data_IF_616120779406
#
_entry.id   IF_616120779406
#
_cell.length_a   1.000
_cell.length_b   1.000
_cell.length_c   1.000
_cell.angle_alpha   90.00
_cell.angle_beta   90.00
_cell.angle_gamma   90.00
#
_symmetry.space_group_name_H-M   'P 1'
#
loop_
_entity.id
_entity.type
_entity.pdbx_description
1 polymer ?
#
# COMPACT_ATOMS: atom_id res chain seq x y z
N UNK A 1 12.90 -33.44 37.42
CA UNK A 1 14.03 -32.64 37.62
C UNK A 1 14.64 -31.94 36.45
N UNK A 2 14.64 -30.91 36.10
CA UNK A 2 14.79 -29.85 37.48
C UNK A 2 13.67 -28.17 37.01
N UNK A 3 13.53 -27.54 38.02
CA UNK A 3 13.32 -26.29 38.23
C UNK A 3 14.19 -25.45 38.17
N UNK A 4 13.61 -23.96 37.10
CA UNK A 4 14.69 -22.93 37.65
C UNK A 4 13.48 -21.93 37.62
N UNK A 5 12.48 -21.55 38.28
CA UNK A 5 12.74 -20.77 39.73
C UNK A 5 13.49 -19.20 38.97
N UNK A 6 12.32 -18.50 38.69
CA UNK A 6 12.00 -17.09 39.01
C UNK A 6 13.13 -15.90 39.67
N UNK A 7 13.14 -14.71 39.03
CA UNK A 7 13.77 -13.92 39.93
C UNK A 7 13.03 -12.36 39.25
N UNK A 8 12.01 -12.14 40.11
CA UNK A 8 11.19 -10.58 39.85
C UNK A 8 12.15 -9.37 39.87
N UNK A 9 11.66 -8.64 39.56
CA UNK A 9 12.47 -7.24 40.25
C UNK A 9 11.64 -6.23 39.49
N UNK A 10 11.25 -5.34 41.00
CA UNK A 10 9.77 -4.55 41.03
C UNK A 10 10.58 -3.10 41.69
N UNK A 11 10.79 -2.20 40.46
CA UNK A 11 11.35 -1.30 40.89
C UNK A 11 10.16 0.16 40.82
N UNK A 12 9.78 0.36 42.25
CA UNK A 12 9.12 1.41 42.82
C UNK A 12 9.89 2.57 43.06
N UNK A 13 9.46 3.67 41.67
CA UNK A 13 9.66 5.17 42.86
C UNK A 13 8.70 5.94 42.75
N UNK A 14 8.28 6.96 43.47
CA UNK A 14 6.92 7.26 44.47
C UNK A 14 6.67 8.35 43.77
N UNK A 15 5.76 8.70 43.82
CA UNK A 15 4.62 9.84 43.04
C UNK A 15 4.58 10.53 44.41
N UNK A 16 5.09 11.92 44.29
CA UNK A 16 4.55 13.10 45.56
C UNK A 16 4.03 14.14 44.98
N UNK A 17 2.66 14.67 45.51
CA UNK A 17 1.77 15.55 45.00
C UNK A 17 2.17 17.21 45.10
N UNK A 18 1.26 17.89 44.10
CA UNK A 18 0.55 19.23 44.33
C UNK A 18 1.66 20.19 45.07
N UNK A 19 1.09 21.33 44.39
CA UNK A 19 0.87 22.45 45.42
C UNK A 19 0.75 23.54 43.86
N UNK A 20 -0.96 24.28 44.16
CA UNK A 20 -0.90 25.32 43.54
C UNK A 20 -0.60 26.80 43.89
N UNK A 21 -0.74 28.02 42.76
CA UNK A 21 -0.85 28.92 43.65
C UNK A 21 -0.08 30.21 42.32
N UNK A 22 -1.11 30.96 41.54
CA UNK A 22 -1.29 32.37 41.22
C UNK A 22 -0.10 33.53 40.82
N UNK A 23 -0.31 34.08 39.60
CA UNK A 23 -0.08 35.12 39.35
C UNK A 23 0.82 36.35 40.06
N UNK A 24 1.97 36.89 39.66
CA UNK A 24 2.25 37.99 38.84
C UNK A 24 3.27 38.62 37.98
N UNK A 25 3.20 40.11 37.02
CA UNK A 25 3.58 40.45 36.18
C UNK A 25 3.49 41.50 37.01
N UNK A 26 4.71 42.58 35.92
CA UNK A 26 5.91 41.95 35.43
C UNK A 26 7.30 42.59 35.70
N UNK A 27 8.48 42.62 35.03
CA UNK A 27 9.82 43.62 35.00
C UNK A 27 10.25 42.87 33.73
N UNK A 28 11.01 44.22 32.89
CA UNK A 28 11.92 43.71 32.11
C UNK A 28 13.48 43.07 32.19
N UNK A 29 13.53 41.89 31.43
CA UNK A 29 14.99 42.10 31.50
C UNK A 29 15.06 41.69 29.91
N UNK A 30 15.43 41.93 29.23
CA UNK A 30 16.06 41.63 27.64
C UNK A 30 17.10 40.56 28.23
N UNK A 31 17.18 39.28 27.31
CA UNK A 31 17.94 38.56 27.08
C UNK A 31 17.57 37.54 25.79
N UNK A 32 18.55 38.39 24.50
CA UNK A 32 18.46 37.66 23.45
C UNK A 32 18.55 36.30 23.51
N UNK A 33 17.47 35.31 23.26
CA UNK A 33 17.79 34.03 22.88
C UNK A 33 16.66 33.57 21.86
N UNK A 34 17.97 33.03 20.89
CA UNK A 34 16.63 32.51 19.10
C UNK A 34 16.33 31.91 19.39
N UNK A 35 15.34 31.68 19.99
CA UNK A 35 14.18 30.15 20.28
C UNK A 35 13.97 30.12 18.36
N UNK A 36 14.08 28.83 18.17
CA UNK A 36 14.17 28.55 16.99
C UNK A 36 12.62 28.02 16.37
N UNK A 37 12.40 28.70 15.25
CA UNK A 37 10.86 28.45 14.75
C UNK A 37 11.48 26.58 14.61
N UNK A 38 10.66 26.28 15.43
CA UNK A 38 10.32 25.09 14.62
C UNK A 38 9.38 25.03 13.01
N UNK A 39 10.04 25.03 12.60
CA UNK A 39 9.41 25.14 11.02
C UNK A 39 7.95 24.31 11.30
N UNK A 40 7.20 24.76 10.95
CA UNK A 40 6.06 23.35 10.94
C UNK A 40 6.33 23.21 9.52
N UNK A 41 7.05 21.78 9.09
CA UNK A 41 7.18 21.37 8.03
C UNK A 41 5.91 20.88 7.89
N UNK A 42 5.30 21.18 5.89
CA UNK A 42 4.34 21.40 5.58
C UNK A 42 4.24 20.21 5.91
N UNK A 43 2.80 19.42 5.77
CA UNK A 43 2.31 18.14 6.08
C UNK A 43 2.34 17.25 4.54
N UNK A 44 2.38 18.46 3.67
CA UNK A 44 3.02 17.85 2.14
C UNK A 44 4.27 17.13 1.98
N UNK A 45 5.10 18.25 2.65
CA UNK A 45 7.36 17.96 2.79
C UNK A 45 7.14 16.20 3.45
N UNK A 46 6.11 16.25 4.52
CA UNK A 46 6.47 14.82 5.24
C UNK A 46 5.85 13.37 4.47
N UNK A 47 4.50 13.40 4.24
CA UNK A 47 3.84 12.65 3.45
C UNK A 47 5.22 12.51 2.49
N UNK A 48 5.28 13.37 1.22
CA UNK A 48 6.32 12.76 0.70
C UNK A 48 7.85 12.20 1.29
N UNK A 49 8.30 12.63 1.87
CA UNK A 49 9.47 12.24 2.71
C UNK A 49 9.54 10.42 2.85
N UNK A 50 8.17 10.13 3.65
CA UNK A 50 8.37 9.06 3.35
C UNK A 50 7.88 7.99 2.61
N UNK A 51 7.30 8.30 1.72
CA UNK A 51 7.28 7.65 0.24
C UNK A 51 8.69 7.43 -0.91
N UNK A 52 9.35 8.75 -0.84
CA UNK A 52 10.59 8.70 -1.04
C UNK A 52 11.45 7.44 -0.47
N UNK A 53 11.63 7.65 1.28
CA UNK A 53 12.28 6.86 1.81
C UNK A 53 11.86 5.54 1.47
N UNK A 54 10.81 4.96 1.40
CA UNK A 54 10.52 3.86 0.44
C UNK A 54 11.02 3.72 -1.04
N UNK A 55 10.82 4.39 -2.19
CA UNK A 55 11.52 4.09 -3.11
C UNK A 55 12.84 3.90 -3.33
N UNK A 56 13.71 4.78 -2.45
CA UNK A 56 15.03 4.28 -1.89
C UNK A 56 15.37 3.45 -1.73
N UNK A 57 14.52 2.59 -0.63
CA UNK A 57 14.84 1.30 0.04
C UNK A 57 15.04 0.44 -1.21
N UNK A 58 14.15 0.44 -1.76
CA UNK A 58 13.58 -0.46 -3.18
C UNK A 58 15.29 -0.66 -4.19
N UNK A 59 15.14 0.63 -4.37
CA UNK A 59 16.67 1.48 -5.27
C UNK A 59 17.92 0.02 -4.22
N UNK A 60 18.42 0.51 -3.40
CA UNK A 60 19.37 -0.04 -2.79
C UNK A 60 19.65 -1.71 -2.72
N UNK A 61 18.38 -2.12 -2.40
CA UNK A 61 18.13 -3.73 -2.96
C UNK A 61 18.77 -4.29 -4.27
N UNK A 62 18.16 -3.72 -5.42
CA UNK A 62 17.98 -4.24 -6.98
C UNK A 62 19.19 -3.70 -6.84
N UNK A 63 20.38 -2.78 -6.46
CA UNK A 63 21.85 -2.68 -7.18
C UNK A 63 22.68 -3.49 -6.48
N UNK A 64 22.01 -4.04 -5.80
CA UNK A 64 22.98 -5.30 -5.21
C UNK A 64 22.50 -7.06 -5.48
N UNK A 65 21.35 -7.05 -6.00
CA UNK A 65 21.40 -7.98 -6.85
C UNK A 65 21.59 -8.28 -9.01
N UNK A 66 21.85 -7.04 -9.05
CA UNK A 66 22.68 -6.70 -10.38
C UNK A 66 24.00 -7.13 -10.50
N UNK A 67 24.61 -8.07 -10.12
CA UNK A 67 26.12 -8.37 -9.66
C UNK A 67 26.40 -9.95 -10.25
N UNK A 68 25.50 -10.84 -10.53
CA UNK A 68 25.57 -12.56 -11.02
C UNK A 68 24.01 -12.52 -11.75
N UNK A 69 24.19 -12.57 -13.10
CA UNK A 69 24.31 -14.14 -13.67
C UNK A 69 24.54 -13.74 -14.91
N UNK A 70 25.39 -14.66 -15.63
CA UNK A 70 25.79 -14.03 -17.43
C UNK A 70 24.74 -15.86 -17.43
N UNK A 71 24.18 -15.71 -18.52
CA UNK A 71 23.59 -16.92 -18.86
C UNK A 71 22.99 -16.28 -20.96
N UNK A 72 23.49 -17.27 -21.63
CA UNK A 72 23.73 -17.05 -22.73
C UNK A 72 22.11 -17.26 -23.75
N UNK A 73 21.99 -16.90 -24.78
CA UNK A 73 20.64 -17.11 -25.87
C UNK A 73 20.75 -18.32 -26.44
N UNK A 74 19.57 -18.10 -27.19
CA UNK A 74 19.17 -17.58 -28.89
C UNK A 74 17.58 -17.55 -29.13
N UNK A 75 17.37 -16.25 -29.28
CA UNK A 75 16.42 -15.76 -30.88
C UNK A 75 15.20 -17.09 -30.87
N UNK A 76 13.74 -16.30 -31.01
CA UNK A 76 13.53 -15.82 -32.40
C UNK A 76 11.95 -15.98 -32.31
N UNK A 77 11.21 -14.73 -32.92
CA UNK A 77 9.99 -14.60 -33.40
C UNK A 77 9.48 -13.23 -33.71
N UNK A 78 9.74 -12.43 -35.31
CA UNK A 78 8.87 -11.48 -36.09
C UNK A 78 7.52 -11.25 -35.73
N UNK A 79 6.99 -9.94 -35.81
CA UNK A 79 5.67 -9.67 -36.29
C UNK A 79 5.10 -8.44 -35.95
N UNK A 80 4.34 -7.73 -37.17
CA UNK A 80 4.32 -6.88 -37.84
C UNK A 80 3.72 -5.44 -37.06
N UNK A 81 4.34 -4.52 -37.33
CA UNK A 81 3.32 -2.90 -37.51
C UNK A 81 2.19 -2.64 -38.24
N UNK A 82 1.30 -1.83 -36.91
CA UNK A 82 0.55 -0.85 -37.61
C UNK A 82 0.49 0.18 -36.68
N UNK A 83 0.57 1.18 -37.38
CA UNK A 83 0.79 2.93 -37.00
C UNK A 83 -0.65 3.51 -36.12
N UNK A 84 -0.70 4.39 -35.46
CA UNK A 84 -1.51 5.66 -35.40
C UNK A 84 -0.52 6.23 -33.80
N UNK A 85 -0.21 7.82 -33.99
CA UNK A 85 0.34 8.22 -33.42
C UNK A 85 0.51 8.88 -31.86
N UNK A 86 1.33 8.79 -31.48
CA UNK A 86 2.18 8.81 -29.68
C UNK A 86 3.50 9.23 -29.91
N UNK A 87 3.61 10.44 -29.05
CA UNK A 87 5.24 11.27 -29.33
C UNK A 87 6.45 9.92 -29.79
N UNK A 88 6.84 9.65 -30.82
CA UNK A 88 8.18 8.98 -31.16
C UNK A 88 9.25 9.06 -30.43
N UNK A 89 9.49 8.59 -29.40
CA UNK A 89 10.84 9.04 -29.04
C UNK A 89 11.41 7.42 -27.87
N UNK A 90 10.39 6.36 -28.12
CA UNK A 90 10.75 5.38 -28.01
C UNK A 90 10.65 4.08 -28.36
N UNK A 91 9.97 4.16 -29.92
CA UNK A 91 10.28 3.15 -30.61
C UNK A 91 11.33 2.48 -31.52
N UNK A 92 12.17 1.77 -30.55
CA UNK A 92 13.28 1.14 -31.40
C UNK A 92 14.72 1.70 -30.95
N UNK A 93 14.93 2.36 -29.51
CA UNK A 93 16.17 2.14 -28.72
C UNK A 93 16.06 1.02 -27.83
N UNK A 94 16.89 0.07 -27.85
CA UNK A 94 17.10 -0.44 -26.99
C UNK A 94 16.89 0.03 -24.73
N UNK A 95 16.38 -0.76 -24.86
CA UNK A 95 15.94 -0.17 -23.68
C UNK A 95 17.13 -0.14 -22.48
N UNK A 96 17.32 1.20 -21.82
CA UNK A 96 18.59 1.17 -21.06
C UNK A 96 17.94 0.87 -19.60
N UNK A 97 17.85 -0.11 -18.87
CA UNK A 97 17.02 -0.79 -16.99
C UNK A 97 18.40 -0.19 -16.16
N UNK A 98 19.89 0.16 -16.67
CA UNK A 98 20.12 0.67 -15.74
C UNK A 98 20.52 2.27 -15.38
N UNK A 99 19.27 2.81 -16.46
CA UNK A 99 18.86 4.33 -16.40
C UNK A 99 18.12 4.51 -15.34
N UNK A 100 17.90 6.04 -14.53
CA UNK A 100 16.59 6.12 -13.51
C UNK A 100 15.81 6.82 -14.07
N UNK A 101 14.62 6.31 -14.70
CA UNK A 101 13.76 6.87 -15.06
C UNK A 101 12.39 8.17 -14.47
N UNK A 102 12.87 8.42 -13.74
CA UNK A 102 11.48 8.57 -12.28
C UNK A 102 11.74 10.14 -12.93
N UNK A 103 12.44 11.11 -13.46
CA UNK A 103 12.01 12.10 -14.34
C UNK A 103 11.55 12.30 -15.10
N UNK A 104 11.24 10.95 -16.05
CA UNK A 104 10.86 10.96 -17.11
C UNK A 104 9.51 10.60 -16.94
N UNK A 105 9.13 10.03 -15.65
CA UNK A 105 7.73 9.68 -14.96
C UNK A 105 7.39 10.59 -14.67
N UNK A 106 7.65 11.60 -14.10
CA UNK A 106 7.54 12.29 -13.52
C UNK A 106 7.00 13.89 -14.29
N UNK A 107 7.58 13.72 -15.52
CA UNK A 107 7.16 14.72 -16.54
C UNK A 107 6.00 14.18 -17.45
N UNK A 108 5.79 12.50 -17.46
CA UNK A 108 4.71 12.66 -17.94
C UNK A 108 3.46 12.34 -17.34
N UNK A 109 3.66 12.39 -16.13
CA UNK A 109 2.95 12.76 -14.85
C UNK A 109 2.10 14.01 -14.71
N UNK A 110 2.84 14.62 -14.86
CA UNK A 110 2.98 16.17 -15.16
C UNK A 110 2.26 16.68 -16.08
N UNK A 111 2.21 16.04 -17.65
CA UNK A 111 1.98 16.07 -18.01
C UNK A 111 0.43 16.13 -18.33
N UNK A 112 0.48 15.19 -18.21
CA UNK A 112 -1.58 13.85 -17.77
C UNK A 112 -2.46 14.86 -16.33
N UNK A 113 -1.47 15.28 -15.64
CA UNK A 113 -2.28 16.46 -15.06
C UNK A 113 -2.22 17.59 -15.81
N UNK A 114 -1.76 18.50 -16.78
CA UNK A 114 -2.13 19.60 -17.15
C UNK A 114 -2.88 19.53 -18.05
N UNK A 115 -3.00 18.22 -18.81
CA UNK A 115 -3.85 18.28 -20.27
C UNK A 115 -5.39 17.73 -19.49
N UNK A 116 -5.57 16.91 -18.54
CA UNK A 116 -6.86 16.40 -18.40
C UNK A 116 -8.06 17.28 -17.96
N UNK A 117 -8.96 16.98 -18.57
CA UNK A 117 -10.09 18.04 -18.50
C UNK A 117 -11.07 17.52 -17.02
N UNK A 118 -10.80 16.68 -15.86
CA UNK A 118 -11.57 16.22 -14.95
C UNK A 118 -10.68 15.12 -14.23
N UNK A 119 -10.54 14.66 -13.16
CA UNK A 119 -10.05 13.83 -12.66
C UNK A 119 -10.54 12.22 -12.88
N UNK A 120 -11.21 12.16 -13.03
CA UNK A 120 -11.94 11.06 -13.76
C UNK A 120 -11.23 10.53 -15.27
N UNK A 121 -11.01 11.76 -15.73
CA UNK A 121 -10.10 11.53 -17.57
C UNK A 121 -8.59 11.49 -17.08
N UNK A 122 -7.79 12.01 -15.81
CA UNK A 122 -7.08 12.33 -15.42
C UNK A 122 -6.22 10.89 -14.85
N UNK A 123 -7.13 10.15 -14.02
CA UNK A 123 -6.63 8.57 -13.58
C UNK A 123 -6.88 7.52 -15.05
N UNK A 124 -8.11 7.99 -15.36
CA UNK A 124 -7.63 6.95 -16.99
C UNK A 124 -6.50 7.72 -17.77
N UNK A 125 -6.12 8.25 -17.87
CA UNK A 125 -5.13 8.80 -18.45
C UNK A 125 -3.62 8.18 -17.67
N UNK A 126 -3.42 8.64 -16.59
CA UNK A 126 -2.18 7.65 -15.86
C UNK A 126 -2.33 6.40 -16.00
N UNK A 127 -3.75 5.16 -16.41
CA UNK A 127 -3.87 3.86 -16.66
C UNK A 127 -3.24 3.76 -17.93
N UNK A 128 -3.53 5.17 -18.72
CA UNK A 128 -3.42 5.16 -20.55
C UNK A 128 -1.93 4.61 -20.44
N UNK A 129 -0.86 5.67 -19.96
CA UNK A 129 0.82 5.98 -20.02
C UNK A 129 1.15 4.69 -19.62
N UNK A 130 0.80 3.98 -18.59
CA UNK A 130 1.25 2.96 -17.97
C UNK A 130 0.81 1.70 -19.14
N UNK A 131 -0.23 1.31 -19.59
CA UNK A 131 -0.55 0.20 -20.39
C UNK A 131 0.01 0.75 -21.98
N UNK A 132 0.59 2.09 -22.32
CA UNK A 132 0.56 1.95 -23.96
C UNK A 132 2.36 2.65 -23.84
N UNK A 133 3.23 3.02 -23.09
CA UNK A 133 3.77 3.54 -23.11
C UNK A 133 5.35 2.22 -21.82
N UNK A 134 4.96 1.95 -20.77
CA UNK A 134 5.69 2.00 -19.67
C UNK A 134 5.54 0.33 -19.96
N UNK A 135 4.50 -0.31 -19.89
CA UNK A 135 4.31 -1.83 -19.85
C UNK A 135 4.95 -2.60 -21.05
N UNK A 136 4.70 -2.14 -22.55
CA UNK A 136 5.81 -2.73 -23.60
C UNK A 136 7.63 -2.52 -23.28
N UNK A 137 7.55 -1.17 -22.59
CA UNK A 137 9.36 -1.13 -22.29
C UNK A 137 9.55 -1.96 -21.11
N UNK A 138 8.75 -2.60 -20.23
CA UNK A 138 9.09 -3.45 -18.87
C UNK A 138 8.78 -4.55 -20.09
N UNK A 139 8.16 -4.95 -20.77
CA UNK A 139 7.91 -6.29 -21.16
C UNK A 139 9.30 -6.39 -21.85
N UNK A 140 9.93 -5.39 -22.62
CA UNK A 140 11.22 -5.75 -23.42
C UNK A 140 12.63 -6.72 -22.26
N UNK A 141 12.47 -6.85 -21.00
CA UNK A 141 12.99 -7.45 -20.41
C UNK A 141 13.27 -8.55 -20.52
N UNK A 142 14.54 -8.79 -19.99
CA UNK A 142 15.07 -10.31 -20.52
C UNK A 142 15.66 -10.80 -19.36
N UNK A 143 16.18 -10.32 -18.47
CA UNK A 143 16.77 -10.54 -17.12
C UNK A 143 15.77 -10.16 -15.73
N UNK A 144 15.91 -11.31 -14.83
CA UNK A 144 15.41 -11.28 -13.30
C UNK A 144 15.63 -9.54 -13.27
N UNK A 145 16.73 -9.24 -12.98
CA UNK A 145 17.44 -7.80 -12.59
C UNK A 145 16.68 -6.49 -13.39
N UNK A 146 16.17 -6.83 -15.11
CA UNK A 146 15.86 -5.39 -15.51
C UNK A 146 14.53 -6.11 -15.46
N UNK A 147 13.54 -7.16 -15.42
CA UNK A 147 12.17 -7.64 -14.70
C UNK A 147 12.01 -7.01 -13.82
N UNK A 148 13.17 -6.68 -11.88
CA UNK A 148 12.62 -6.09 -10.98
C UNK A 148 13.05 -4.59 -11.19
N UNK A 149 13.94 -4.31 -11.92
CA UNK A 149 14.19 -2.94 -11.89
C UNK A 149 12.64 -2.02 -12.51
N UNK A 150 12.25 -2.75 -13.82
CA UNK A 150 11.31 -2.11 -14.38
C UNK A 150 9.76 -2.25 -14.45
N UNK A 151 9.62 -3.23 -13.16
CA UNK A 151 8.37 -3.30 -12.54
C UNK A 151 8.54 -2.23 -11.47
N UNK A 152 9.41 -1.53 -11.06
CA UNK A 152 9.26 -0.51 -9.91
C UNK A 152 8.63 0.60 -10.75
N UNK A 153 8.69 1.33 -12.06
CA UNK A 153 8.32 2.39 -12.66
C UNK A 153 6.91 2.42 -12.58
N UNK A 154 5.84 1.18 -12.61
CA UNK A 154 4.90 1.26 -12.07
C UNK A 154 4.31 1.89 -10.90
N UNK A 155 5.03 1.32 -9.94
CA UNK A 155 4.67 1.84 -8.10
C UNK A 155 5.42 3.51 -8.66
N UNK A 156 6.56 3.95 -8.90
CA UNK A 156 6.83 5.25 -9.10
C UNK A 156 5.76 6.33 -9.97
N UNK A 157 5.14 5.63 -10.92
CA UNK A 157 4.21 6.26 -11.77
C UNK A 157 2.92 6.93 -10.49
N UNK A 158 2.65 5.60 -10.39
CA UNK A 158 1.38 5.86 -8.80
C UNK A 158 2.19 6.79 -7.80
N UNK A 159 2.97 6.71 -7.30
CA UNK A 159 3.34 7.12 -6.25
C UNK A 159 3.31 8.82 -6.37
N UNK A 160 4.39 8.91 -7.79
CA UNK A 160 3.99 10.46 -8.21
C UNK A 160 2.79 11.04 -8.34
N UNK A 161 1.35 10.44 -8.90
CA UNK A 161 0.14 10.67 -9.02
C UNK A 161 -0.69 11.08 -7.69
N UNK A 162 -0.05 10.52 -6.86
CA UNK A 162 -0.66 9.96 -5.40
C UNK A 162 -0.45 11.53 -4.90
N UNK A 163 0.79 11.73 -4.78
CA UNK A 163 1.81 12.98 -3.86
C UNK A 163 0.97 14.48 -5.28
N UNK A 164 1.05 14.16 -6.24
CA UNK A 164 0.16 15.38 -7.13
C UNK A 164 -1.10 15.62 -6.40
N UNK A 165 -2.05 14.52 -6.61
CA UNK A 165 -3.05 14.66 -5.97
C UNK A 165 -3.20 15.14 -4.30
N UNK A 166 -2.48 14.61 -3.56
CA UNK A 166 -2.14 15.20 -2.03
C UNK A 166 -2.30 16.74 -2.20
N UNK A 167 -1.05 16.97 -2.96
CA UNK A 167 -0.33 18.81 -2.79
C UNK A 167 -1.77 19.18 -3.77
N UNK A 168 -2.93 18.98 -4.52
CA UNK A 168 -3.69 19.76 -5.03
C UNK A 168 -4.82 19.83 -3.97
N UNK A 169 -5.06 18.25 -3.69
CA UNK A 169 -6.23 18.07 -2.17
C UNK A 169 -5.73 18.97 -0.99
N UNK A 170 -4.66 19.16 -0.35
CA UNK A 170 -4.46 19.75 0.61
C UNK A 170 -4.22 21.45 0.30
N UNK A 171 -4.35 21.73 -0.55
CA UNK A 171 -4.43 22.83 -1.10
C UNK A 171 -5.64 23.54 -0.88
N UNK A 172 -6.87 22.44 -1.38
CA UNK A 172 -7.89 23.12 -1.87
C UNK A 172 -8.79 22.45 -0.46
N UNK A 173 -9.03 22.03 0.36
CA UNK A 173 -9.52 21.50 0.98
C UNK A 173 -9.70 22.18 2.14
N UNK A 174 -10.77 22.19 3.23
CA UNK A 174 -10.95 23.29 4.55
C UNK A 174 -9.84 22.13 5.27
N UNK A 175 -9.57 23.36 6.18
CA UNK A 175 -8.47 22.41 7.66
C UNK A 175 -9.34 20.96 8.04
N UNK A 176 -10.53 21.15 8.36
CA UNK A 176 -10.75 20.04 9.00
C UNK A 176 -10.91 18.50 8.43
N UNK A 177 -11.69 18.90 6.94
CA UNK A 177 -11.40 17.70 5.87
C UNK A 177 -9.88 17.16 5.78
N UNK A 178 -8.94 18.21 5.40
CA UNK A 178 -7.30 18.18 5.58
C UNK A 178 -6.94 17.60 6.31
N UNK A 179 -7.16 17.80 7.70
CA UNK A 179 -6.30 17.16 9.07
C UNK A 179 -6.97 15.55 9.22
N UNK A 180 -8.14 15.22 8.61
CA UNK A 180 -8.91 13.79 8.68
C UNK A 180 -8.71 12.93 7.85
N UNK A 181 -8.18 13.69 5.96
CA UNK A 181 -8.05 12.49 5.45
C UNK A 181 -6.04 12.28 5.62
N UNK A 182 -5.25 13.67 6.53
CA UNK A 182 -4.27 13.80 6.54
C UNK A 182 -3.96 12.50 7.31
N UNK A 183 -4.47 11.94 8.62
CA UNK A 183 -4.60 11.13 9.83
C UNK A 183 -4.93 9.35 8.97
N UNK A 184 -5.70 9.76 8.01
CA UNK A 184 -5.86 8.68 7.36
C UNK A 184 -4.95 7.64 6.34
N UNK A 185 -4.59 9.21 5.77
CA UNK A 185 -2.71 8.85 4.57
C UNK A 185 -1.85 8.31 5.68
N UNK A 186 -1.50 9.16 7.02
CA UNK A 186 -0.48 8.39 7.40
C UNK A 186 -0.88 7.05 8.37
N UNK A 187 -1.81 6.52 8.60
CA UNK A 187 -2.58 5.20 9.19
C UNK A 187 -2.50 4.33 8.28
N UNK A 188 -2.73 4.63 6.82
CA UNK A 188 -2.20 3.91 5.47
C UNK A 188 -0.61 3.70 5.84
N UNK A 189 -0.13 4.69 5.55
CA UNK A 189 1.17 4.60 5.39
C UNK A 189 2.25 3.96 6.45
N UNK A 190 2.16 3.74 7.95
CA UNK A 190 2.21 2.84 9.03
C UNK A 190 1.75 1.92 8.60
N UNK A 191 1.13 1.48 8.04
CA UNK A 191 0.48 0.18 8.01
C UNK A 191 1.16 -1.02 6.58
N UNK A 192 1.65 0.21 5.73
CA UNK A 192 2.29 -0.47 4.55
C UNK A 192 2.93 -1.70 4.66
N UNK A 193 3.97 -1.46 5.50
CA UNK A 193 5.30 -2.85 5.57
C UNK A 193 4.42 -3.78 6.45
N UNK A 194 3.43 -3.57 7.22
CA UNK A 194 2.79 -4.70 7.51
C UNK A 194 1.85 -5.57 6.91
N UNK A 195 0.74 -4.80 5.96
CA UNK A 195 0.56 -5.32 4.96
C UNK A 195 1.12 -5.79 3.83
N UNK A 196 2.26 -5.00 3.32
CA UNK A 196 3.09 -6.22 2.44
C UNK A 196 3.57 -6.97 2.79
N UNK A 197 4.27 -7.77 4.59
CA UNK A 197 4.48 -8.88 4.87
C UNK A 197 3.32 -9.87 4.61
N UNK A 198 2.48 -9.56 5.24
CA UNK A 198 1.33 -10.25 5.00
C UNK A 198 0.77 -10.68 3.60
N UNK A 199 0.67 -10.56 2.88
CA UNK A 199 0.29 -10.30 1.30
C UNK A 199 1.37 -10.99 0.56
N UNK A 200 2.92 -10.91 0.95
CA UNK A 200 4.01 -11.23 -0.14
C UNK A 200 4.85 -12.45 0.54
N UNK A 201 4.81 -12.50 2.24
CA UNK A 201 5.66 -13.12 2.80
C UNK A 201 7.19 -11.96 3.21
N UNK A 202 8.08 -12.80 3.38
CA UNK A 202 9.64 -12.14 3.96
C UNK A 202 10.53 -12.29 2.41
N UNK A 203 11.50 -11.63 2.47
CA UNK A 203 12.47 -11.46 1.33
C UNK A 203 13.15 -12.97 1.36
N UNK A 204 13.36 -13.87 2.81
CA UNK A 204 14.33 -15.30 2.93
C UNK A 204 13.39 -16.35 2.15
N UNK A 205 12.18 -16.40 2.41
CA UNK A 205 11.09 -16.52 1.26
C UNK A 205 11.20 -16.81 0.19
N UNK A 206 11.19 -15.50 -0.43
CA UNK A 206 10.95 -14.94 -1.97
C UNK A 206 11.93 -14.79 -2.87
N UNK A 207 13.00 -14.62 -1.79
CA UNK A 207 14.45 -14.52 -2.94
C UNK A 207 14.30 -13.72 -3.76
N UNK A 208 14.93 -13.69 -5.04
CA UNK A 208 15.14 -13.17 -6.17
C UNK A 208 13.94 -12.56 -7.10
N UNK A 209 13.13 -13.21 -6.32
CA UNK A 209 11.66 -12.39 -7.01
C UNK A 209 11.04 -11.84 -6.16
N UNK A 210 11.60 -11.60 -4.86
CA UNK A 210 11.16 -10.63 -3.67
C UNK A 210 10.75 -8.95 -4.63
N UNK A 211 11.72 -8.59 -4.78
CA UNK A 211 11.14 -6.98 -5.07
C UNK A 211 10.62 -6.71 -6.30
N UNK A 212 10.44 -7.74 -7.66
CA UNK A 212 8.91 -7.98 -8.33
C UNK A 212 7.80 -7.80 -7.78
N UNK A 213 7.66 -8.96 -6.91
CA UNK A 213 6.35 -8.82 -5.70
C UNK A 213 6.19 -7.92 -4.50
N UNK A 214 6.89 -7.15 -4.17
CA UNK A 214 6.93 -5.90 -3.53
C UNK A 214 6.86 -4.89 -4.45
N UNK A 215 7.26 -4.45 -5.58
CA UNK A 215 7.01 -3.74 -6.39
C UNK A 215 5.28 -3.83 -7.09
N UNK A 216 5.17 -4.53 -7.21
CA UNK A 216 3.63 -5.26 -7.84
C UNK A 216 2.84 -4.59 -6.90
N UNK A 217 3.16 -5.04 -5.44
CA UNK A 217 2.00 -4.71 -4.39
C UNK A 217 2.01 -3.86 -3.79
N UNK A 218 2.85 -2.79 -4.52
CA UNK A 218 3.33 -1.34 -3.87
C UNK A 218 2.58 -0.75 -5.23
N UNK A 219 2.56 -0.74 -6.03
CA UNK A 219 1.72 -0.31 -7.18
C UNK A 219 -0.06 -0.68 -6.94
N UNK A 220 -0.02 -1.66 -6.66
CA UNK A 220 -1.76 -2.06 -6.76
C UNK A 220 -2.42 -1.11 -5.32
N UNK A 221 -1.97 -1.10 -4.37
CA UNK A 221 -2.32 -0.37 -2.97
C UNK A 221 -1.56 1.17 -3.20
N UNK A 222 -1.26 1.68 -3.83
CA UNK A 222 -0.56 3.04 -3.56
C UNK A 222 -1.86 3.44 -5.18
N UNK A 223 -2.17 2.82 -6.47
CA UNK A 223 -2.74 3.06 -7.48
C UNK A 223 -4.49 3.27 -6.82
N UNK A 224 -4.76 2.32 -5.55
CA UNK A 224 -5.96 2.25 -4.78
C UNK A 224 -6.05 3.60 -3.96
N UNK A 225 -5.16 3.78 -3.57
CA UNK A 225 -5.05 5.35 -2.49
C UNK A 225 -5.66 6.31 -2.94
N UNK A 226 -4.37 6.62 -4.55
CA UNK A 226 -4.65 7.53 -5.84
C UNK A 226 -6.07 7.83 -6.05
N UNK A 227 -6.70 7.12 -5.96
CA UNK A 227 -8.43 6.48 -6.11
C UNK A 227 -9.00 7.25 -5.36
N UNK A 228 -8.53 6.63 -3.95
CA UNK A 228 -9.52 7.11 -2.66
C UNK A 228 -9.40 8.75 -2.80
N UNK A 229 -7.96 9.15 -3.11
CA UNK A 229 -7.75 10.38 -2.52
C UNK A 229 -8.38 11.58 -3.60
N UNK A 230 -8.38 11.00 -5.07
CA UNK A 230 -9.00 11.57 -5.85
C UNK A 230 -10.51 11.85 -6.19
N UNK A 231 -11.12 10.62 -5.27
CA UNK A 231 -12.88 11.21 -5.03
C UNK A 231 -12.76 12.03 -4.05
N UNK A 232 -11.74 11.74 -3.20
CA UNK A 232 -11.93 12.92 -1.97
C UNK A 232 -11.69 14.47 -2.84
N UNK A 233 -10.65 14.36 -3.42
CA UNK A 233 -10.73 15.71 -4.42
C UNK A 233 -11.86 15.89 -5.48
N UNK A 234 -12.46 15.28 -5.38
CA UNK A 234 -13.75 15.35 -6.47
C UNK A 234 -14.71 16.35 -6.08
N UNK A 235 -14.94 15.31 -4.46
CA UNK A 235 -16.00 16.04 -3.74
C UNK A 235 -15.77 17.56 -2.95
N UNK A 236 -14.63 17.74 -3.10
CA UNK A 236 -13.70 19.34 -2.98
C UNK A 236 -13.86 20.20 -3.99
N UNK A 237 -13.97 19.55 -4.91
CA UNK A 237 -13.77 20.09 -5.81
C UNK A 237 -15.81 20.63 -6.93
N UNK A 238 -16.42 19.89 -6.23
CA UNK A 238 -17.61 19.22 -6.70
C UNK A 238 -17.82 18.54 -8.06
N UNK A 239 -16.70 18.02 -8.49
CA UNK A 239 -16.59 17.40 -9.84
C UNK A 239 -17.55 15.72 -9.68
N UNK A 240 -18.58 15.33 -10.82
CA UNK A 240 -19.02 13.74 -10.64
C UNK A 240 -17.26 13.06 -10.10
N UNK A 241 -17.20 11.96 -9.54
CA UNK A 241 -15.96 10.83 -9.48
C UNK A 241 -16.73 9.51 -9.40
N UNK A 242 -15.98 8.26 -10.09
CA UNK A 242 -16.86 7.32 -9.58
C UNK A 242 -15.32 6.26 -9.20
N UNK A 243 -15.70 5.68 -8.62
CA UNK A 243 -14.70 4.53 -8.09
C UNK A 243 -14.60 3.67 -9.24
N UNK A 244 -13.65 3.34 -9.60
CA UNK A 244 -13.49 1.68 -10.60
C UNK A 244 -13.60 0.11 -9.52
N UNK A 245 -14.41 -0.58 -10.45
CA UNK A 245 -14.44 -1.70 -9.81
C UNK A 245 -13.34 -2.24 -9.31
N UNK A 246 -13.54 -2.82 -8.04
CA UNK A 246 -12.75 -3.52 -7.67
C UNK A 246 -12.60 -5.42 -7.53
N UNK A 247 -11.67 -6.49 -7.21
CA UNK A 247 -12.05 -7.47 -7.41
C UNK A 247 -13.26 -8.06 -6.28
N UNK A 248 -14.25 -8.57 -6.64
CA UNK A 248 -15.00 -8.82 -5.57
C UNK A 248 -14.50 -10.22 -4.76
N UNK A 249 -13.48 -11.30 -5.07
CA UNK A 249 -13.05 -12.81 -4.67
C UNK A 249 -11.70 -11.95 -4.54
N UNK A 250 -10.78 -11.15 -4.03
CA UNK A 250 -8.97 -11.08 -3.93
C UNK A 250 -8.80 -9.35 -3.41
N UNK A 251 -8.08 -9.56 -2.71
CA UNK A 251 -7.83 -8.39 -1.89
C UNK A 251 -7.21 -8.57 -0.42
N UNK A 252 -6.58 -7.42 0.76
CA UNK A 252 -5.91 -7.41 1.56
C UNK A 252 -6.79 -6.51 2.38
N UNK A 253 -7.57 -6.74 3.48
CA UNK A 253 -8.71 -6.26 4.15
C UNK A 253 -7.95 -6.06 5.78
N UNK A 254 -7.79 -4.89 6.59
CA UNK A 254 -7.31 -5.09 7.63
C UNK A 254 -8.71 -4.21 8.60
N UNK A 255 -8.15 -4.62 9.68
CA UNK A 255 -8.54 -3.61 10.98
C UNK A 255 -7.58 -3.18 12.18
N UNK A 256 -7.24 -2.34 12.00
CA UNK A 256 -6.34 -1.63 12.72
C UNK A 256 -6.57 -0.71 14.10
N UNK A 257 -7.62 -1.28 14.87
CA UNK A 257 -8.62 -0.29 15.64
C UNK A 257 -8.29 1.01 15.93
N UNK A 258 -7.97 2.23 14.89
CA UNK A 258 -7.52 3.30 14.91
C UNK A 258 -5.77 3.68 15.53
N UNK A 259 -5.30 2.50 15.53
CA UNK A 259 -3.72 2.53 15.93
C UNK A 259 -2.96 2.97 14.90
N UNK A 260 -2.59 2.36 13.36
CA UNK A 260 -2.14 2.01 12.76
C UNK A 260 -1.32 1.45 12.68
N UNK A 261 -1.50 0.07 13.16
CA UNK A 261 -1.23 -1.27 13.27
C UNK A 261 -1.94 -2.08 13.00
N UNK A 262 -2.14 -3.53 12.29
CA UNK A 262 -3.07 -3.77 11.76
C UNK A 262 -2.79 -4.72 12.94
N UNK A 263 -4.30 -5.21 13.14
CA UNK A 263 -4.74 -6.16 14.63
C UNK A 263 -5.50 -7.14 13.74
N UNK A 264 -6.04 -7.17 12.81
CA UNK A 264 -6.70 -7.99 12.85
C UNK A 264 -6.91 -7.92 11.03
N UNK A 265 -6.51 -9.35 9.83
CA UNK A 265 -6.17 -9.04 8.43
C UNK A 265 -7.40 -9.90 8.01
N UNK A 266 -7.53 -10.10 6.80
CA UNK A 266 -8.03 -10.98 5.86
C UNK A 266 -7.19 -10.83 4.43
N UNK A 267 -6.64 -12.07 4.32
CA UNK A 267 -6.41 -11.90 2.88
C UNK A 267 -7.28 -12.94 2.08
N UNK A 268 -6.97 -12.54 0.53
CA UNK A 268 -7.75 -13.51 -0.22
C UNK A 268 -6.99 -13.84 -1.37
N UNK A 269 -6.61 -14.76 -1.57
CA UNK A 269 -5.54 -14.85 -2.77
C UNK A 269 -5.74 -16.12 -4.23
N UNK A 270 -5.30 -16.09 -4.74
CA UNK A 270 -4.93 -17.34 -5.66
C UNK A 270 -3.51 -17.88 -4.76
N UNK A 271 -3.44 -19.31 -4.27
CA UNK A 271 -2.50 -19.78 -4.09
C UNK A 271 -1.01 -20.18 -5.03
N UNK A 272 0.17 -20.17 -4.53
CA UNK A 272 0.99 -20.29 -5.68
C UNK A 272 1.50 -21.58 -6.59
N UNK A 273 0.27 -23.05 -5.49
CA UNK A 273 0.16 -23.98 -6.04
C UNK A 273 -1.47 -24.12 -7.41
N UNK A 274 -1.81 -22.85 -7.55
CA UNK A 274 -3.62 -22.82 -8.03
C UNK A 274 -4.47 -22.76 -6.83
N UNK A 275 -5.69 -22.46 -6.93
CA UNK A 275 -6.32 -22.25 -6.07
C UNK A 275 -6.72 -21.32 -5.48
N UNK A 276 -7.87 -21.18 -4.48
CA UNK A 276 -8.19 -20.04 -3.82
C UNK A 276 -8.04 -20.48 -2.77
N UNK A 277 -7.36 -19.39 -1.82
CA UNK A 277 -6.85 -19.33 -0.08
C UNK A 277 -7.41 -18.39 0.35
N UNK A 278 -7.82 -18.07 1.65
CA UNK A 278 -7.74 -17.25 2.79
C UNK A 278 -7.01 -17.05 4.09
N UNK A 279 -6.38 -16.22 4.31
CA UNK A 279 -5.42 -16.00 5.74
C UNK A 279 -6.40 -15.18 6.13
N UNK A 280 -7.21 -15.59 7.79
CA UNK A 280 -7.96 -14.65 8.48
C UNK A 280 -7.04 -14.81 10.05
N UNK A 281 -6.25 -13.84 10.50
CA UNK A 281 -5.93 -13.37 11.51
C UNK A 281 -6.89 -12.40 12.16
N UNK A 282 -7.06 -13.19 13.47
CA UNK A 282 -8.12 -12.15 14.77
C UNK A 282 -7.03 -11.92 15.81
N UNK A 283 -7.69 -10.21 16.12
CA UNK A 283 -6.80 -10.58 17.20
C UNK A 283 -7.30 -11.05 18.78
N UNK A 284 -6.10 -11.41 19.28
CA UNK A 284 -6.30 -12.34 20.57
C UNK A 284 -6.94 -13.17 20.36
N UNK A 285 -7.75 -13.86 19.19
CA UNK A 285 -8.26 -15.19 18.60
C UNK A 285 -7.24 -16.28 18.08
N UNK A 286 -6.38 -15.86 16.86
CA UNK A 286 -5.25 -16.09 16.34
C UNK A 286 -5.91 -16.33 14.54
N UNK A 287 -5.09 -17.11 14.40
CA UNK A 287 -4.72 -17.48 12.48
C UNK A 287 -5.64 -18.58 12.60
N UNK A 288 -6.11 -18.91 11.26
CA UNK A 288 -6.53 -19.49 10.37
C UNK A 288 -6.17 -19.37 8.72
N UNK A 289 -5.92 -20.48 8.56
CA UNK A 289 -5.63 -20.19 7.09
C UNK A 289 -6.87 -21.89 6.20
N UNK A 290 -7.25 -21.83 4.90
CA UNK A 290 -8.02 -22.46 4.28
C UNK A 290 -8.51 -22.13 2.93
N UNK A 291 -9.10 -22.85 2.20
CA UNK A 291 -9.79 -22.50 0.94
C UNK A 291 -10.80 -21.76 1.03
N UNK A 292 -11.24 -21.22 -0.19
CA UNK A 292 -12.78 -20.59 -0.59
C UNK A 292 -13.35 -21.42 -1.58
N UNK A 293 -14.84 -20.95 -1.83
CA UNK A 293 -15.85 -21.25 -2.99
C UNK A 293 -16.59 -19.73 -3.46
N UNK A 294 -15.92 -19.38 -3.89
CA UNK A 294 -17.00 -18.51 -5.09
C UNK A 294 -18.32 -19.08 -5.53
N UNK A 295 -19.32 -18.94 -4.95
CA UNK A 295 -20.74 -19.42 -5.48
C UNK A 295 -21.64 -18.60 -6.61
N UNK A 296 -20.68 -17.14 -6.72
CA UNK A 296 -21.41 -15.74 -7.76
C UNK A 296 -22.78 -15.53 -7.15
N UNK A 297 -22.66 -15.56 -5.33
CA UNK A 297 -23.96 -14.44 -4.60
C UNK A 297 -23.37 -13.62 -4.17
N UNK A 298 -21.47 -12.79 -4.32
CA UNK A 298 -21.16 -12.47 -3.73
C UNK A 298 -20.64 -12.28 -2.46
N UNK A 299 -20.44 -13.83 -2.10
CA UNK A 299 -20.12 -14.47 -1.25
C UNK A 299 -18.95 -15.39 -1.29
N UNK A 300 -18.25 -15.70 -0.11
CA UNK A 300 -16.94 -16.57 -0.27
C UNK A 300 -17.15 -17.42 0.58
N UNK A 301 -17.66 -18.85 0.19
CA UNK A 301 -17.58 -20.06 1.19
C UNK A 301 -16.25 -20.78 1.68
N UNK A 302 -15.93 -20.34 3.16
CA UNK A 302 -14.49 -20.28 3.38
C UNK A 302 -14.48 -21.89 4.71
N UNK A 303 -13.58 -22.53 4.11
CA UNK A 303 -13.14 -24.20 4.78
C UNK A 303 -11.86 -24.06 5.29
N UNK A 304 -11.24 -23.97 6.63
CA UNK A 304 -10.03 -24.09 6.96
C UNK A 304 -9.32 -25.28 7.17
N UNK A 305 -8.11 -25.33 6.61
CA UNK A 305 -7.39 -26.19 6.57
C UNK A 305 -7.63 -27.76 6.94
N UNK A 306 -7.63 -27.52 8.81
CA UNK A 306 -8.09 -28.57 9.64
C UNK A 306 -9.24 -28.58 9.49
N UNK A 307 -10.05 -28.36 9.10
CA UNK A 307 -11.90 -28.48 8.56
C UNK A 307 -12.47 -28.17 9.92
N UNK A 308 -11.97 -27.44 10.46
CA UNK A 308 -12.68 -27.15 11.99
C UNK A 308 -13.35 -25.52 11.89
N UNK A 309 -12.99 -24.82 11.29
CA UNK A 309 -13.69 -23.22 11.05
C UNK A 309 -14.50 -23.81 9.35
N UNK A 310 -15.64 -23.13 9.68
CA UNK A 310 -16.10 -23.02 8.47
C UNK A 310 -16.56 -21.21 8.24
N UNK A 311 -16.54 -20.78 6.88
CA UNK A 311 -17.30 -19.28 7.48
C UNK A 311 -17.94 -19.20 6.01
N UNK A 312 -18.18 -17.71 6.13
CA UNK A 312 -18.76 -16.43 4.97
C UNK A 312 -17.94 -15.54 4.80
N UNK A 313 -17.11 -14.98 3.79
CA UNK A 313 -16.07 -13.86 3.79
C UNK A 313 -17.38 -13.36 2.53
N UNK A 314 -17.01 -12.27 2.88
CA UNK A 314 -18.16 -10.88 1.90
C UNK A 314 -17.00 -9.61 1.65
N UNK A 315 -16.70 -9.57 0.35
CA UNK A 315 -15.88 -8.65 0.09
C UNK A 315 -16.52 -7.17 -0.42
N UNK A 316 -16.99 -6.44 0.39
CA UNK A 316 -17.53 -5.24 0.36
C UNK A 316 -17.10 -4.03 -0.59
N UNK A 317 -16.14 -4.55 -1.56
CA UNK A 317 -15.75 -3.55 -2.59
C UNK A 317 -14.23 -2.59 -2.05
N UNK A 318 -14.63 -1.40 -1.80
CA UNK A 318 -13.43 -0.32 -1.08
C UNK A 318 -14.26 -0.08 0.43
N UNK A 319 -15.35 -0.51 0.79
CA UNK A 319 -15.74 -0.44 2.49
C UNK A 319 -15.14 -1.80 3.21
N UNK A 320 -14.33 -2.71 2.86
CA UNK A 320 -13.66 -3.20 3.17
C UNK A 320 -14.05 -4.51 2.98
N UNK A 321 -14.03 -5.48 4.18
CA UNK A 321 -14.81 -7.29 4.12
C UNK A 321 -14.90 -7.73 5.15
N UNK A 322 -15.90 -8.64 5.34
CA UNK A 322 -16.03 -9.24 6.82
C UNK A 322 -16.31 -10.44 6.92
N UNK A 323 -16.04 -11.38 7.69
CA UNK A 323 -15.91 -12.76 8.14
C UNK A 323 -16.51 -13.49 9.01
N UNK A 324 -17.71 -13.68 8.38
CA UNK A 324 -19.09 -14.76 9.41
C UNK A 324 -18.94 -16.23 9.97
N UNK A 325 -18.24 -16.79 10.92
CA UNK A 325 -18.16 -18.20 11.23
C UNK A 325 -19.55 -18.57 11.05
N UNK A 326 -19.32 -20.08 10.04
CA UNK A 326 -20.92 -20.66 10.55
C UNK A 326 -20.74 -22.08 10.56
N UNK A 327 -19.71 -22.72 11.01
CA UNK A 327 -19.31 -23.75 11.81
C UNK A 327 -17.89 -23.86 12.32
N UNK A 328 -17.96 -24.43 13.75
CA UNK A 328 -16.92 -24.34 14.35
C UNK A 328 -16.96 -25.92 15.19
N UNK A 329 -15.81 -26.68 15.27
CA UNK A 329 -15.55 -28.06 15.75
C UNK A 329 -14.68 -27.89 17.26
N UNK A 330 -14.49 -26.87 18.13
CA UNK A 330 -14.42 -26.83 18.99
C UNK A 330 -12.70 -26.09 18.79
N UNK A 331 -12.34 -25.24 17.74
CA UNK A 331 -11.47 -24.41 18.05
C UNK A 331 -11.20 -23.24 19.22
N UNK A 332 -10.12 -23.07 19.83
CA UNK A 332 -10.12 -22.11 20.78
C UNK A 332 -9.69 -20.86 20.38
N UNK A 333 -10.88 -19.71 20.03
CA UNK A 333 -10.49 -18.42 19.29
C UNK A 333 -12.12 -18.10 19.00
N UNK A 334 -12.63 -18.75 17.83
CA UNK A 334 -13.79 -18.47 17.08
C UNK A 334 -14.99 -19.39 17.60
N UNK A 335 -16.46 -18.40 17.63
CA UNK A 335 -17.15 -18.96 17.91
C UNK A 335 -18.49 -18.61 16.53
N UNK A 336 -18.88 -20.10 16.36
CA UNK A 336 -20.70 -19.95 15.59
C UNK A 336 -21.23 -18.82 15.73
N UNK A 337 -21.36 -18.39 14.40
CA UNK A 337 -21.77 -17.12 14.40
C UNK A 337 -21.31 -15.50 14.60
N UNK A 338 -20.17 -15.47 15.28
CA UNK A 338 -19.39 -14.29 15.70
C UNK A 338 -19.30 -13.84 13.70
N UNK A 339 -19.13 -12.57 13.65
CA UNK A 339 -18.80 -11.75 12.36
C UNK A 339 -17.81 -10.60 12.78
N UNK A 340 -16.65 -10.86 11.88
CA UNK A 340 -15.67 -9.77 12.14
C UNK A 340 -15.25 -9.11 11.11
N UNK A 341 -15.06 -8.20 11.13
CA UNK A 341 -14.92 -6.62 9.99
C UNK A 341 -13.92 -6.56 9.68
N UNK A 342 -13.57 -6.22 8.81
CA UNK A 342 -11.78 -5.46 8.05
C UNK A 342 -12.15 -4.62 7.15
N UNK A 343 -12.24 -3.40 8.37
CA UNK A 343 -12.84 -2.05 7.45
C UNK A 343 -12.07 -1.80 6.50
N UNK A 344 -10.90 -1.98 6.47
CA UNK A 344 -9.81 -0.75 5.63
C UNK A 344 -9.65 -1.75 4.24
N UNK A 345 -9.51 -1.67 3.35
CA UNK A 345 -9.33 -2.27 1.93
C UNK A 345 -7.87 -1.85 1.28
N UNK A 346 -6.77 -2.47 0.93
CA UNK A 346 -5.91 -2.49 0.62
C UNK A 346 -5.40 -1.96 -0.55
#
# INVERSE_FOLDING_TARGET
>A
MKKKIMAMVMGVVVLALSACGQTENPEENRTNETGGAEEIRDSTDEIQAIQNDEIQATQNDEIQATQNDEITDPADSDLAESTEDVPDSLTGAEMDFTCDYSEDIRADVDYVVSVSASLQDELESIERIILQKYMPLAEAAQTQGEMNVSSQWFFVIWDTELNSLWSRFSNSADQQTKENILAEQRNWIAMKEEAMLLSIGDSEENGSMYPLLQNSFLEEITRRRAYVLANELAKVKGEPFVLPEVSPKYGLFVDDQGTGSIYSSLVVQQAWEGGDEAIISIYRQGEIEGTFVDNGNGELAFTSYDGNVKGTIRINGWDGASFKVTETSGVFGFFAREEVEFPLAF
#
